data_IF_742137879377
#
_entry.id   IF_742137879377
#
_cell.length_a   1.000
_cell.length_b   1.000
_cell.length_c   1.000
_cell.angle_alpha   90.00
_cell.angle_beta   90.00
_cell.angle_gamma   90.00
#
_symmetry.space_group_name_H-M   'P 1'
#
loop_
_entity.id
_entity.type
_entity.pdbx_description
1 polymer ?
#
# COMPACT_ATOMS: atom_id res chain seq x y z
N UNK A 1 9.30 -49.52 -3.38
CA UNK A 1 10.48 -48.81 -2.31
C UNK A 1 10.80 -48.11 -3.32
N UNK A 2 11.64 -47.82 -4.36
CA UNK A 2 12.22 -47.07 -5.07
C UNK A 2 11.58 -46.01 -5.92
N UNK A 3 10.57 -46.67 -6.69
CA UNK A 3 9.42 -45.59 -7.55
C UNK A 3 8.76 -44.20 -6.44
N UNK A 4 7.77 -45.16 -5.12
CA UNK A 4 7.41 -43.94 -4.44
C UNK A 4 8.14 -42.94 -4.04
N UNK A 5 9.45 -42.87 -4.07
CA UNK A 5 10.20 -41.96 -3.34
C UNK A 5 10.31 -41.15 -4.46
N UNK A 6 10.46 -41.28 -5.91
CA UNK A 6 10.48 -40.67 -7.38
C UNK A 6 9.13 -39.82 -7.39
N UNK A 7 7.95 -40.58 -6.75
CA UNK A 7 6.67 -39.76 -6.85
C UNK A 7 6.25 -38.77 -5.82
N UNK A 8 6.73 -39.16 -4.72
CA UNK A 8 7.03 -38.28 -3.37
C UNK A 8 7.48 -36.98 -4.33
N UNK A 9 8.64 -36.56 -4.58
CA UNK A 9 9.63 -35.71 -4.67
C UNK A 9 8.58 -35.53 -6.53
N UNK A 10 8.38 -35.93 -7.41
CA UNK A 10 7.57 -34.97 -8.36
C UNK A 10 6.54 -34.46 -7.71
N UNK A 11 5.79 -34.71 -7.27
CA UNK A 11 4.46 -34.48 -6.68
C UNK A 11 4.91 -33.21 -5.19
N UNK A 12 5.87 -33.00 -4.86
CA UNK A 12 6.33 -31.91 -4.23
C UNK A 12 6.78 -31.15 -5.16
N UNK A 13 7.66 -31.42 -6.15
CA UNK A 13 7.83 -30.38 -6.91
C UNK A 13 7.00 -29.37 -8.10
N UNK A 14 5.95 -30.34 -8.07
CA UNK A 14 4.51 -29.80 -8.43
C UNK A 14 4.23 -28.77 -7.77
N UNK A 15 4.44 -28.15 -6.74
CA UNK A 15 3.92 -27.29 -5.59
C UNK A 15 4.41 -26.30 -5.22
N UNK A 16 6.22 -26.24 -6.18
CA UNK A 16 6.90 -25.02 -5.78
C UNK A 16 6.21 -23.57 -6.47
N UNK A 17 5.65 -22.77 -5.59
CA UNK A 17 5.70 -21.38 -5.42
C UNK A 17 4.97 -21.17 -6.71
N UNK A 18 3.41 -20.79 -6.05
CA UNK A 18 2.67 -19.53 -6.56
C UNK A 18 3.36 -18.51 -5.81
N UNK A 19 4.29 -17.89 -6.00
CA UNK A 19 5.17 -17.16 -5.64
C UNK A 19 4.50 -15.62 -5.42
N UNK A 20 3.97 -15.24 -4.62
CA UNK A 20 3.25 -13.93 -4.15
C UNK A 20 3.71 -12.64 -4.72
N UNK A 21 3.00 -12.45 -6.22
CA UNK A 21 3.64 -11.54 -7.10
C UNK A 21 3.58 -10.63 -5.75
N UNK A 22 4.68 -10.18 -5.13
CA UNK A 22 4.57 -8.92 -4.39
C UNK A 22 4.98 -7.25 -5.17
N UNK A 23 3.56 -6.48 -5.34
CA UNK A 23 3.80 -5.55 -5.57
C UNK A 23 4.87 -4.62 -4.82
N UNK A 24 6.23 -3.79 -5.20
CA UNK A 24 7.30 -3.43 -4.60
C UNK A 24 6.67 -1.95 -5.01
N UNK A 25 6.34 -1.42 -4.12
CA UNK A 25 6.71 0.31 -3.62
C UNK A 25 7.98 1.08 -3.75
N UNK A 26 8.63 1.67 -4.31
CA UNK A 26 10.03 2.22 -4.33
C UNK A 26 10.02 3.05 -3.57
N UNK A 27 10.88 3.57 -2.79
CA UNK A 27 11.00 4.81 -1.61
C UNK A 27 10.95 5.93 -2.36
N UNK A 28 10.03 6.67 -1.65
CA UNK A 28 10.01 8.01 -2.28
C UNK A 28 11.86 8.81 -2.01
N UNK A 29 11.62 9.95 -2.01
CA UNK A 29 12.63 10.59 -2.27
C UNK A 29 12.61 11.21 -0.83
N UNK A 30 13.83 12.01 0.23
CA UNK A 30 13.76 12.33 1.21
C UNK A 30 12.03 13.30 1.03
N UNK A 31 11.53 13.53 2.40
CA UNK A 31 10.54 14.68 2.48
C UNK A 31 11.03 15.44 3.54
N UNK A 32 10.60 16.85 3.87
CA UNK A 32 10.84 17.90 4.62
C UNK A 32 9.78 17.88 6.25
N UNK A 33 10.07 18.38 6.96
CA UNK A 33 9.32 18.54 7.75
C UNK A 33 7.63 18.68 8.26
N UNK A 34 6.81 19.48 7.12
CA UNK A 34 5.73 19.45 6.86
C UNK A 34 5.83 19.03 5.44
N UNK A 35 4.38 17.70 4.85
CA UNK A 35 4.56 17.55 3.70
C UNK A 35 3.51 18.03 3.29
N UNK A 36 2.41 17.83 3.91
CA UNK A 36 1.01 17.97 3.57
C UNK A 36 0.45 19.24 4.82
N UNK A 37 -0.25 20.60 4.55
CA UNK A 37 -0.81 21.29 5.24
C UNK A 37 -2.00 22.02 4.49
N UNK A 38 -3.23 21.91 5.16
CA UNK A 38 -4.17 22.60 4.73
C UNK A 38 -4.76 23.07 5.89
N UNK A 39 -5.07 24.96 5.73
CA UNK A 39 -5.85 25.53 6.68
C UNK A 39 -6.94 25.87 6.11
N UNK A 40 -7.74 26.09 7.03
CA UNK A 40 -9.15 26.08 6.97
C UNK A 40 -10.22 25.81 5.50
N UNK A 41 -9.50 24.70 5.21
CA UNK A 41 -10.27 23.75 3.83
C UNK A 41 -11.70 24.46 3.68
N UNK A 42 -12.23 24.78 2.87
CA UNK A 42 -13.51 24.90 1.99
C UNK A 42 -13.36 24.18 0.54
N UNK A 43 -14.64 23.53 0.62
CA UNK A 43 -15.05 22.97 -0.70
C UNK A 43 -16.44 22.19 -0.99
N UNK A 44 -17.11 22.99 -2.24
CA UNK A 44 -18.38 22.47 -2.79
C UNK A 44 -18.33 22.21 -4.28
N UNK A 45 -19.29 21.45 -4.21
CA UNK A 45 -19.63 20.79 -5.60
C UNK A 45 -21.19 20.75 -5.64
N UNK A 46 -21.31 22.32 -6.93
CA UNK A 46 -22.47 23.17 -6.90
C UNK A 46 -23.07 23.40 -5.56
N UNK A 47 -24.25 22.65 -5.45
CA UNK A 47 -25.17 23.33 -4.07
C UNK A 47 -24.65 22.56 -2.83
N UNK A 48 -23.51 21.18 -2.89
CA UNK A 48 -23.30 20.72 -1.98
C UNK A 48 -21.78 20.58 -1.25
N UNK A 49 -22.08 21.08 -0.16
CA UNK A 49 -20.56 20.93 0.62
C UNK A 49 -19.99 19.53 0.67
N UNK A 50 -18.78 19.84 0.34
CA UNK A 50 -18.04 18.64 0.36
C UNK A 50 -16.82 18.68 2.14
N UNK A 51 -16.48 20.04 1.72
CA UNK A 51 -15.53 19.72 3.29
C UNK A 51 -15.82 21.65 3.87
N UNK A 52 -15.84 21.89 4.89
CA UNK A 52 -15.77 23.03 5.71
C UNK A 52 -14.82 23.39 6.94
N UNK A 53 -14.28 24.44 6.77
CA UNK A 53 -13.34 24.35 8.11
C UNK A 53 -12.15 23.69 8.35
N UNK A 54 -11.70 22.55 7.12
CA UNK A 54 -10.90 21.54 7.44
C UNK A 54 -8.94 22.28 7.52
N UNK A 55 -8.72 21.60 8.91
CA UNK A 55 -7.27 22.73 9.22
C UNK A 55 -6.50 21.09 9.59
N UNK A 56 -5.66 20.62 8.72
CA UNK A 56 -4.79 19.63 9.55
C UNK A 56 -3.26 19.94 8.71
N UNK A 57 -2.12 19.14 9.47
CA UNK A 57 -1.00 19.01 9.11
C UNK A 57 -0.43 17.17 8.72
N UNK A 58 0.11 17.29 7.74
CA UNK A 58 0.76 15.90 7.68
C UNK A 58 2.51 15.63 8.13
N UNK A 59 2.85 15.18 8.59
CA UNK A 59 3.87 14.98 9.03
C UNK A 59 5.15 13.64 8.09
N UNK A 60 6.14 13.62 7.36
CA UNK A 60 6.70 12.97 7.31
C UNK A 60 6.34 11.23 7.24
N UNK A 61 6.34 10.64 6.72
CA UNK A 61 5.43 9.31 6.96
C UNK A 61 4.09 8.92 7.39
N UNK A 62 3.61 10.06 7.63
CA UNK A 62 2.40 9.82 8.04
C UNK A 62 1.48 9.06 7.02
N UNK A 63 0.44 8.48 7.94
CA UNK A 63 -0.64 7.42 6.64
C UNK A 63 -1.30 7.60 7.00
N UNK A 64 -2.21 8.35 6.22
CA UNK A 64 -4.23 8.93 6.38
C UNK A 64 -4.85 7.64 5.50
N UNK A 65 -5.91 7.13 5.61
CA UNK A 65 -6.91 6.42 5.08
C UNK A 65 -8.73 6.78 5.40
#
# INVERSE_FOLDING_TARGET
ARINAYEDLLAKAGKEDINFAQIQIPPGPRLGGVVIEADNLKKAFGDKLLIDGLSFKLPPGGIVG
#
